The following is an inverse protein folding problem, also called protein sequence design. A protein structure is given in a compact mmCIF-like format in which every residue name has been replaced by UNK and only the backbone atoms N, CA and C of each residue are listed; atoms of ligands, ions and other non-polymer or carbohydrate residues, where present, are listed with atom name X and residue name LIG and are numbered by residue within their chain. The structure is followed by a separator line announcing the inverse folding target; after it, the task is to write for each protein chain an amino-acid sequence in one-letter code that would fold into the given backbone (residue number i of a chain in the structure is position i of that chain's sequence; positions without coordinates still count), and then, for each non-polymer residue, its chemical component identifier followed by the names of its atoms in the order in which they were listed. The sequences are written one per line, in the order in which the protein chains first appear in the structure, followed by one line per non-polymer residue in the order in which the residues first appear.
data_IF_991732346476
#
_entry.id   IF_991732346476
#
_cell.length_a   1.000
_cell.length_b   1.000
_cell.length_c   1.000
_cell.angle_alpha   90.00
_cell.angle_beta   90.00
_cell.angle_gamma   90.00
#
_symmetry.space_group_name_H-M   'P 1'
#
loop_
_entity.id
_entity.type
_entity.pdbx_description
1 polymer ?
#
# COMPACT_ATOMS: atom_id res chain seq x y z
N UNK A 1 -9.02 9.92 -23.45
CA UNK A 1 -8.96 8.57 -23.44
C UNK A 1 -7.32 8.63 -23.43
N UNK A 2 -6.26 8.50 -23.11
CA UNK A 2 -4.88 8.31 -23.03
C UNK A 2 -4.44 7.14 -22.94
N UNK A 3 -4.30 5.78 -23.78
CA UNK A 3 -3.47 4.81 -23.05
C UNK A 3 -2.22 5.70 -23.72
N UNK A 4 -1.60 6.02 -22.15
CA UNK A 4 -0.37 6.88 -22.18
C UNK A 4 0.54 4.78 -22.14
N UNK A 5 1.65 5.08 -23.00
CA UNK A 5 2.20 3.63 -22.93
C UNK A 5 3.37 4.52 -21.74
N UNK A 6 3.04 3.81 -20.65
CA UNK A 6 3.50 4.30 -19.12
C UNK A 6 4.89 3.67 -18.75
N UNK A 7 5.91 4.38 -19.06
CA UNK A 7 7.23 4.46 -18.66
C UNK A 7 6.86 3.40 -17.08
N UNK A 8 7.48 2.66 -16.68
CA UNK A 8 7.47 2.47 -15.58
C UNK A 8 7.53 3.05 -14.64
N UNK A 9 8.39 4.18 -14.63
CA UNK A 9 8.90 5.27 -13.81
C UNK A 9 7.94 6.23 -13.48
N UNK A 10 7.07 6.87 -14.44
CA UNK A 10 5.64 7.56 -13.97
C UNK A 10 4.65 6.72 -13.73
N UNK A 11 3.89 4.95 -13.68
CA UNK A 11 3.93 4.44 -13.32
C UNK A 11 3.81 4.30 -11.67
N UNK A 12 5.28 4.59 -11.13
CA UNK A 12 5.59 4.72 -9.58
C UNK A 12 5.28 5.94 -9.20
N UNK A 13 5.25 7.03 -9.61
CA UNK A 13 4.87 8.28 -9.30
C UNK A 13 3.62 8.26 -9.03
N UNK A 14 2.82 7.91 -9.83
CA UNK A 14 1.33 8.07 -10.06
C UNK A 14 0.83 6.95 -8.24
N UNK A 15 1.11 5.93 -8.47
CA UNK A 15 0.82 5.40 -7.08
C UNK A 15 1.24 5.85 -5.65
N UNK A 16 2.34 7.09 -5.89
CA UNK A 16 2.40 7.38 -4.42
C UNK A 16 1.49 8.09 -3.89
N UNK A 17 1.53 8.09 -2.53
CA UNK A 17 0.26 8.29 -1.64
C UNK A 17 -0.29 7.46 -1.77
N UNK A 18 -1.08 6.45 -2.53
CA UNK A 18 -2.24 5.54 -2.69
C UNK A 18 -2.14 4.30 -1.57
N UNK A 19 -2.52 3.18 -1.65
CA UNK A 19 -2.70 2.18 -0.38
C UNK A 19 -1.71 1.15 -1.92
N UNK A 20 -0.65 0.46 -1.56
CA UNK A 20 0.54 -0.44 -2.46
C UNK A 20 0.14 -1.87 -1.53
N UNK A 21 0.20 -3.01 -2.74
CA UNK A 21 0.49 -4.68 -2.20
C UNK A 21 1.86 -4.95 -2.32
N UNK A 22 2.57 -4.88 -1.96
CA UNK A 22 4.57 -5.13 -2.40
C UNK A 22 4.89 -6.45 -2.19
N UNK A 23 4.67 -7.29 -2.97
CA UNK A 23 5.22 -8.84 -2.55
C UNK A 23 6.47 -9.42 -2.51
N UNK A 24 6.80 -9.64 -1.70
CA UNK A 24 8.78 -10.46 -1.42
C UNK A 24 8.49 -11.72 -2.49
N UNK A 25 10.08 -12.14 -2.97
CA UNK A 25 10.39 -13.30 -3.26
C UNK A 25 9.91 -14.53 -2.84
N UNK A 26 9.81 -14.16 -1.30
CA UNK A 26 9.57 -15.37 -0.25
C UNK A 26 8.27 -15.56 0.01
N UNK A 27 7.48 -14.93 -0.21
CA UNK A 27 5.84 -14.92 0.03
C UNK A 27 5.01 -14.13 0.68
N UNK A 28 6.26 -13.63 1.27
CA UNK A 28 5.77 -12.33 2.24
C UNK A 28 5.29 -11.03 1.39
N UNK A 29 4.01 -10.40 1.56
CA UNK A 29 3.29 -9.33 1.46
C UNK A 29 3.16 -8.42 2.77
N UNK A 30 3.65 -7.36 1.93
CA UNK A 30 3.47 -5.93 2.90
C UNK A 30 2.12 -5.15 2.19
N UNK A 31 1.20 -4.39 2.54
CA UNK A 31 -0.01 -3.78 2.90
C UNK A 31 0.14 -2.67 3.21
N UNK A 32 0.30 -1.45 2.79
CA UNK A 32 0.56 -0.32 3.35
C UNK A 32 0.33 1.35 2.13
N UNK A 33 0.36 2.13 2.86
CA UNK A 33 0.70 3.24 2.51
C UNK A 33 1.87 4.28 1.22
N UNK A 34 1.74 4.16 -0.13
CA UNK A 34 3.30 4.46 -0.39
C UNK A 34 3.95 5.66 -0.19
N UNK A 35 4.50 6.31 0.60
CA UNK A 35 5.06 7.40 0.79
C UNK A 35 6.18 8.03 -0.02
N UNK A 36 7.04 7.13 -0.83
CA UNK A 36 7.82 7.22 -1.28
C UNK A 36 9.10 6.26 -2.47
N UNK A 37 9.36 6.36 -3.52
CA UNK A 37 9.82 5.62 -4.43
C UNK A 37 11.19 5.73 -4.86
N UNK A 38 12.64 5.43 -4.66
CA UNK A 38 13.56 5.89 -5.39
C UNK A 38 13.98 5.18 -6.76
N UNK A 39 14.81 5.84 -7.34
CA UNK A 39 15.37 5.46 -8.81
C UNK A 39 16.39 3.77 -8.80
N UNK A 40 15.98 3.34 -7.21
CA UNK A 40 16.63 1.89 -7.72
C UNK A 40 15.39 1.11 -7.22
N UNK A 41 14.38 1.70 -7.16
CA UNK A 41 12.89 0.93 -6.90
C UNK A 41 13.14 0.24 -5.43
N UNK A 42 13.39 0.89 -4.47
CA UNK A 42 13.20 0.91 -2.74
C UNK A 42 12.32 1.92 -2.62
N UNK A 43 11.38 1.17 -1.61
CA UNK A 43 9.76 1.44 -1.79
C UNK A 43 9.68 2.19 -0.07
N UNK A 44 8.95 3.01 0.47
CA UNK A 44 9.14 3.50 1.93
C UNK A 44 7.46 3.59 1.82
N UNK A 45 6.70 2.47 2.95
CA UNK A 45 5.62 2.29 3.26
C UNK A 45 5.26 3.08 4.63
N UNK A 46 4.21 3.49 4.76
CA UNK A 46 4.15 3.76 6.02
C UNK A 46 2.63 3.08 6.52
N UNK A 47 1.98 3.16 7.58
CA UNK A 47 1.45 2.03 7.92
C UNK A 47 1.06 0.17 7.40
N UNK A 48 2.61 -0.01 7.65
CA UNK A 48 2.56 -1.03 6.87
C UNK A 48 2.24 -2.20 7.61
N UNK A 49 1.26 -3.46 6.73
CA UNK A 49 0.90 -4.27 7.63
C UNK A 49 1.85 -5.91 7.00
N UNK A 50 2.06 -6.36 7.38
CA UNK A 50 2.66 -7.96 6.93
C UNK A 50 1.47 -8.74 6.87
N UNK A 51 1.48 -9.80 5.90
CA UNK A 51 0.62 -10.52 5.53
C UNK A 51 1.30 -11.87 4.64
N UNK A 52 0.95 -12.71 5.64
CA UNK A 52 1.76 -14.10 5.25
C UNK A 52 1.12 -15.21 4.97
N UNK A 53 0.89 -16.09 3.84
CA UNK A 53 -0.19 -16.52 3.37
C UNK A 53 -1.57 -16.60 3.25
N UNK A 54 -2.11 -15.17 2.96
CA UNK A 54 -2.99 -14.89 3.47
C UNK A 54 -3.52 -13.92 5.09
N UNK A 55 -2.79 -14.48 6.04
CA UNK A 55 -3.20 -13.99 7.48
C UNK A 55 -2.17 -12.69 7.46
N UNK A 56 -2.50 -12.05 8.25
CA UNK A 56 -2.27 -10.41 9.13
C UNK A 56 -1.64 -10.89 10.15
N UNK A 57 0.17 -11.07 10.38
CA UNK A 57 0.74 -11.58 11.00
C UNK A 57 0.76 -9.96 12.11
N UNK A 58 0.93 -8.80 11.59
CA UNK A 58 0.88 -7.88 12.72
C UNK A 58 1.60 -6.40 11.39
N UNK A 59 1.57 -5.33 12.18
CA UNK A 59 1.73 -3.85 12.03
C UNK A 59 3.24 -3.82 12.52
N UNK A 60 3.56 -3.26 11.18
CA UNK A 60 5.05 -3.18 11.60
C UNK A 60 5.53 -1.61 11.28
N UNK A 61 4.02 -0.16 10.83
CA UNK A 61 4.27 1.03 10.83
C UNK A 61 4.91 1.22 9.59
N UNK A 62 6.06 2.08 9.94
CA UNK A 62 7.20 2.71 8.92
C UNK A 62 7.71 1.45 8.86
N UNK A 63 8.31 1.06 7.51
CA UNK A 63 8.56 -0.26 6.82
C UNK A 63 9.50 0.50 5.02
N UNK A 64 11.05 0.04 5.00
CA UNK A 64 11.64 0.65 3.79
C UNK A 64 12.03 -0.51 3.62
N UNK A 65 11.80 -0.87 2.45
CA UNK A 65 11.68 -2.26 1.52
C UNK A 65 12.69 -1.97 0.36
N UNK A 66 13.61 -2.96 0.23
CA UNK A 66 14.80 -3.05 -0.49
C UNK A 66 14.66 -3.53 -1.90
N UNK A 67 15.00 -3.08 -3.03
CA UNK A 67 14.43 -3.65 -4.30
C UNK A 67 14.98 -4.77 -4.81
N UNK A 68 16.01 -5.08 -4.24
CA UNK A 68 16.01 -6.86 -4.09
C UNK A 68 15.50 -7.95 -4.15
N UNK A 69 14.42 -7.07 -3.11
CA UNK A 69 13.51 -8.49 -2.57
C UNK A 69 12.41 -8.34 -3.11
N UNK A 70 11.80 -7.14 -4.01
CA UNK A 70 10.58 -7.19 -4.30
C UNK A 70 10.63 -8.11 -5.85
N UNK A 71 9.23 -8.55 -5.95
CA UNK A 71 8.29 -9.51 -6.83
C UNK A 71 7.61 -8.06 -7.23
N UNK A 72 6.64 -8.21 -7.20
CA UNK A 72 5.99 -7.07 -8.13
C UNK A 72 5.28 -5.80 -6.73
N UNK A 73 4.71 -4.85 -7.13
CA UNK A 73 3.67 -3.79 -6.70
C UNK A 73 3.12 -3.90 -7.44
N UNK A 74 1.54 -3.72 -7.01
CA UNK A 74 0.54 -3.08 -7.12
C UNK A 74 -0.45 -2.12 -6.58
N UNK A 75 -1.02 -1.27 -6.93
CA UNK A 75 -2.06 -0.50 -6.13
C UNK A 75 -3.09 -1.97 -5.19
N UNK A 76 -3.17 -1.85 -3.93
CA UNK A 76 -4.51 -2.07 -3.03
C UNK A 76 -5.69 -1.35 -3.68
N UNK A 77 -6.34 -1.78 -4.22
CA UNK A 77 -8.02 -1.65 -4.74
C UNK A 77 -8.56 -1.88 -3.45
N UNK A 78 -9.24 -1.40 -2.83
CA UNK A 78 -10.20 -1.29 -1.64
C UNK A 78 -11.72 -2.61 -1.84
N UNK A 79 -11.35 -3.65 -2.85
CA UNK A 79 -12.48 -3.81 -3.42
C UNK A 79 -12.78 -5.40 -2.10
N UNK A 80 -11.60 -6.38 -1.37
CA UNK A 80 -11.87 -7.28 -1.02
C UNK A 80 -11.55 -7.25 0.70
N UNK A 81 -11.80 -6.30 1.64
CA UNK A 81 -11.96 -5.84 3.19
C UNK A 81 -13.58 -5.29 3.21
N UNK A 82 -14.81 -6.43 2.99
CA UNK A 82 -15.90 -5.77 3.51
C UNK A 82 -15.96 -4.93 4.67
N UNK A 83 -16.73 -3.43 4.61
CA UNK A 83 -17.80 -3.13 5.76
C UNK A 83 -16.79 -3.12 6.92
N UNK A 84 -16.94 -1.97 7.14
CA UNK A 84 -17.55 -0.81 8.27
C UNK A 84 -17.45 0.40 8.74
N UNK A 85 -17.80 1.21 7.27
CA UNK A 85 -17.95 3.35 7.25
C UNK A 85 -19.36 3.05 8.33
N UNK A 86 -19.02 2.71 9.75
CA UNK A 86 -19.78 3.58 10.83
C UNK A 86 -19.65 5.14 10.12
N UNK A 87 -20.13 5.90 10.09
CA UNK A 87 -20.56 7.31 10.35
C UNK A 87 -20.97 7.79 11.96
N UNK A 88 -20.36 7.81 12.87
CA UNK A 88 -19.56 8.64 14.03
C UNK A 88 -19.82 10.06 13.56
N UNK A 89 -20.95 11.06 13.42
CA UNK A 89 -20.99 12.24 13.67
C UNK A 89 -22.18 12.39 14.66
N UNK A 90 -21.26 12.28 16.29
CA UNK A 90 -21.70 12.52 17.43
C UNK A 90 -21.38 14.05 17.41
N UNK A 91 -22.16 14.86 17.18
CA UNK A 91 -22.52 16.57 17.54
C UNK A 91 -23.77 16.68 18.11
N UNK A 92 -23.73 16.41 19.59
CA UNK A 92 -25.02 17.00 20.32
C UNK A 92 -24.13 17.63 21.55
N UNK A 93 -23.55 18.69 21.73
CA UNK A 93 -23.66 19.75 22.51
C UNK A 93 -25.24 20.70 23.07
N UNK A 94 -25.60 19.88 24.15
CA UNK A 94 -26.68 20.26 24.85
C UNK A 94 -26.43 20.11 26.85
N UNK A 95 -25.50 21.50 26.89
CA UNK A 95 -26.37 21.88 28.11
C UNK A 95 -25.46 23.07 28.30
#
# INVERSE_FOLDING_TARGET
MAESMENPKPFLKSLTGQMVVVKLKWGMEYKGKLESVDQYFNVQLLETEEWVGGVKEGDLGEVLIRCNNVLYIREASPAAAAATSGSSSSSSVAV
#
